data_IF_329802826079
#
_entry.id   IF_329802826079
#
_cell.length_a   1.000
_cell.length_b   1.000
_cell.length_c   1.000
_cell.angle_alpha   90.00
_cell.angle_beta   90.00
_cell.angle_gamma   90.00
#
_symmetry.space_group_name_H-M   'P 1'
#
loop_
_entity.id
_entity.type
_entity.pdbx_description
1 polymer ?
#
# COMPACT_ATOMS: atom_id res chain seq x y z
N UNK A 1 4.07 -17.45 -6.48
CA UNK A 1 4.46 -17.98 -8.29
C UNK A 1 4.00 -17.97 -9.16
N UNK A 2 4.02 -17.53 -10.34
CA UNK A 2 2.57 -17.28 -11.29
C UNK A 2 1.33 -16.62 -11.34
N UNK A 3 1.23 -15.52 -10.41
CA UNK A 3 0.11 -15.29 -9.96
C UNK A 3 -0.46 -14.26 -10.74
N UNK A 4 -1.87 -14.79 -11.15
CA UNK A 4 -2.48 -13.82 -11.98
C UNK A 4 -4.06 -13.73 -12.45
N UNK A 5 -4.34 -12.56 -13.10
CA UNK A 5 -5.72 -12.88 -13.59
C UNK A 5 -6.04 -12.87 -14.71
N UNK A 6 -6.66 -13.48 -15.93
CA UNK A 6 -7.23 -13.97 -17.37
C UNK A 6 -7.92 -12.49 -17.67
N UNK A 7 -7.66 -11.97 -18.85
CA UNK A 7 -7.56 -10.58 -18.66
C UNK A 7 -7.49 -9.09 -18.04
N UNK A 8 -6.59 -9.57 -16.93
CA UNK A 8 -6.57 -8.70 -15.46
C UNK A 8 -5.30 -8.56 -15.83
N UNK A 9 -4.15 -9.12 -15.47
CA UNK A 9 -2.42 -9.57 -15.49
C UNK A 9 -2.52 -10.43 -15.65
N UNK A 10 -1.06 -10.72 -16.57
CA UNK A 10 -0.11 -11.98 -17.17
C UNK A 10 0.49 -12.27 -15.40
N UNK A 11 0.43 -14.23 -15.55
CA UNK A 11 1.00 -14.27 -14.45
C UNK A 11 2.40 -14.00 -14.32
N UNK A 12 2.53 -13.22 -12.73
CA UNK A 12 3.45 -12.57 -12.33
C UNK A 12 4.31 -13.69 -11.53
N UNK A 13 5.27 -12.88 -11.10
CA UNK A 13 6.08 -13.28 -9.99
C UNK A 13 6.91 -12.60 -9.13
N UNK A 14 6.02 -12.85 -8.03
CA UNK A 14 6.94 -11.46 -6.54
C UNK A 14 7.27 -12.07 -5.15
N UNK A 15 8.32 -12.06 -5.07
CA UNK A 15 8.86 -12.14 -3.78
C UNK A 15 9.26 -10.85 -2.78
N UNK A 16 8.45 -10.49 -2.02
CA UNK A 16 8.75 -9.64 -0.47
C UNK A 16 9.43 -10.02 0.69
N UNK A 17 10.46 -9.38 1.14
CA UNK A 17 10.83 -9.72 2.25
C UNK A 17 11.10 -9.36 3.40
N UNK A 18 10.71 -9.08 4.60
CA UNK A 18 10.61 -8.66 5.60
C UNK A 18 11.94 -7.23 5.80
N UNK A 19 11.56 -5.81 5.49
CA UNK A 19 12.37 -5.26 5.24
C UNK A 19 13.27 -4.98 4.11
N UNK A 20 11.86 -5.37 3.20
CA UNK A 20 12.38 -4.90 1.59
C UNK A 20 11.45 -3.98 1.21
N UNK A 21 11.71 -2.70 0.04
CA UNK A 21 10.84 -2.45 -0.52
C UNK A 21 11.27 -2.52 -1.97
N UNK A 22 10.44 -3.13 -2.50
CA UNK A 22 10.14 -3.60 -3.90
C UNK A 22 9.30 -2.30 -5.32
N UNK A 23 10.12 -1.45 -5.65
CA UNK A 23 9.05 -0.56 -6.73
C UNK A 23 8.74 -1.42 -7.47
N UNK A 24 7.40 -0.93 -8.11
CA UNK A 24 6.80 -1.56 -9.17
C UNK A 24 6.54 -0.27 -9.97
N UNK A 25 7.02 -0.27 -11.20
CA UNK A 25 7.15 0.90 -12.16
C UNK A 25 6.55 0.43 -13.73
N UNK A 26 6.61 1.60 -14.36
CA UNK A 26 5.43 1.45 -15.85
C UNK A 26 5.01 2.27 -16.05
N UNK A 27 4.72 2.07 -17.29
CA UNK A 27 3.33 3.24 -18.40
C UNK A 27 1.86 3.12 -17.60
N UNK A 28 1.65 3.99 -17.65
CA UNK A 28 0.31 4.53 -17.34
C UNK A 28 -0.69 3.12 -17.91
N UNK A 29 -1.18 2.49 -17.28
CA UNK A 29 -2.21 1.45 -17.76
C UNK A 29 -1.26 0.38 -18.08
N UNK A 30 0.34 -0.35 -17.76
CA UNK A 30 1.16 -1.11 -17.58
C UNK A 30 0.57 -2.36 -17.02
N UNK A 31 -0.48 -2.16 -15.82
CA UNK A 31 -1.35 -2.93 -15.09
C UNK A 31 -0.56 -3.27 -13.85
N UNK A 32 0.35 -2.09 -13.19
CA UNK A 32 0.53 -1.79 -11.44
C UNK A 32 -0.31 -1.94 -10.95
N UNK A 33 -1.67 -0.85 -10.92
CA UNK A 33 -2.33 -1.29 -9.89
C UNK A 33 -3.55 -2.38 -9.84
N UNK A 34 -3.56 -3.03 -11.56
CA UNK A 34 -3.84 -4.15 -11.31
C UNK A 34 -3.19 -5.49 -10.66
N UNK A 35 -2.17 -5.29 -10.77
CA UNK A 35 -1.14 -6.16 -9.84
C UNK A 35 -1.36 -6.08 -8.69
N UNK A 36 -1.81 -5.06 -7.58
CA UNK A 36 -1.78 -4.37 -6.01
C UNK A 36 -3.15 -5.30 -6.02
N UNK A 37 -4.22 -5.33 -7.24
CA UNK A 37 -5.34 -5.09 -6.75
C UNK A 37 -5.57 -7.07 -6.51
N UNK A 38 -4.92 -7.81 -7.25
CA UNK A 38 -5.36 -9.19 -7.52
C UNK A 38 -4.37 -9.42 -6.37
N UNK A 39 -3.14 -8.64 -6.25
CA UNK A 39 -2.65 -9.62 -4.55
C UNK A 39 -3.27 -9.29 -3.65
N UNK A 40 -3.79 -7.99 -3.37
CA UNK A 40 -4.85 -7.66 -2.12
C UNK A 40 -6.38 -8.64 -2.43
N UNK A 41 -6.43 -9.01 -3.56
CA UNK A 41 -7.91 -9.98 -3.75
C UNK A 41 -9.06 -8.94 -3.74
N UNK A 42 -8.33 -7.90 -4.36
CA UNK A 42 -10.40 -7.16 -5.01
C UNK A 42 -10.58 -7.97 -6.13
N UNK A 43 -9.27 -7.88 -7.03
CA UNK A 43 -9.73 -9.25 -7.92
C UNK A 43 -9.26 -10.16 -8.48
N UNK A 44 -9.84 -11.15 -7.62
CA UNK A 44 -8.92 -13.01 -6.84
C UNK A 44 -8.01 -13.36 -8.24
N UNK A 45 -7.25 -13.59 -7.81
CA UNK A 45 -6.29 -14.47 -8.83
C UNK A 45 -7.22 -15.54 -9.47
N UNK A 46 -6.72 -16.74 -10.06
CA UNK A 46 -7.34 -17.42 -11.53
C UNK A 46 -6.01 -18.57 -11.75
N UNK A 47 -4.99 -18.06 -11.35
CA UNK A 47 -3.72 -18.96 -11.30
C UNK A 47 -2.52 -18.32 -10.60
N UNK A 48 -1.75 -19.30 -10.14
CA UNK A 48 -0.56 -19.19 -9.63
C UNK A 48 -0.99 -19.47 -8.02
N UNK A 49 0.07 -19.50 -7.16
CA UNK A 49 0.00 -19.77 -5.70
C UNK A 49 0.98 -18.36 -4.99
N UNK A 50 0.39 -18.01 -3.69
CA UNK A 50 0.42 -17.29 -2.95
C UNK A 50 1.12 -17.83 -1.62
N UNK A 51 2.64 -17.92 -1.12
CA UNK A 51 2.72 -18.26 -0.17
C UNK A 51 3.22 -17.14 1.01
N UNK A 52 2.53 -16.91 2.28
CA UNK A 52 2.26 -16.42 3.46
C UNK A 52 3.45 -16.70 3.83
N UNK A 53 4.35 -16.28 5.06
CA UNK A 53 4.84 -17.18 5.98
C UNK A 53 5.91 -19.04 5.66
N UNK A 54 5.42 -18.60 4.59
CA UNK A 54 5.90 -20.56 4.15
C UNK A 54 4.76 -21.36 3.75
N UNK A 55 3.40 -20.43 4.21
CA UNK A 55 2.12 -21.30 4.04
C UNK A 55 1.63 -20.74 3.33
N UNK A 56 1.04 -22.13 1.96
CA UNK A 56 0.11 -21.97 0.94
C UNK A 56 -1.49 -21.10 1.31
N UNK A 57 -1.22 -20.23 1.26
CA UNK A 57 -2.78 -19.12 0.84
C UNK A 57 -3.87 -18.73 -0.85
N UNK A 58 -4.92 -18.68 -0.38
CA UNK A 58 -5.61 -18.30 -1.25
C UNK A 58 -6.57 -17.19 -1.19
N UNK A 59 -6.00 -15.80 -1.64
CA UNK A 59 -6.27 -14.66 -1.73
C UNK A 59 -8.03 -14.52 -2.55
N UNK A 60 -8.80 -14.70 -2.05
CA UNK A 60 -10.40 -14.23 -2.62
C UNK A 60 -10.80 -13.07 -2.16
N UNK A 61 -10.59 -12.18 -1.26
CA UNK A 61 -11.33 -10.71 -0.82
C UNK A 61 -9.83 -10.03 -0.10
N UNK A 62 -10.38 -9.24 0.03
CA UNK A 62 -9.35 -7.73 0.86
C UNK A 62 -9.32 -8.29 2.39
N UNK A 63 -10.50 -9.05 3.10
CA UNK A 63 -10.64 -9.26 4.34
C UNK A 63 -9.75 -10.24 3.98
N UNK A 64 -9.96 -11.30 3.39
CA UNK A 64 -8.15 -12.61 3.92
C UNK A 64 -7.31 -12.02 3.95
N UNK A 65 -7.11 -10.85 2.72
CA UNK A 65 -5.71 -10.37 2.40
C UNK A 65 -5.27 -9.53 4.46
N UNK A 66 -6.31 -9.30 4.41
CA UNK A 66 -6.36 -8.18 5.70
C UNK A 66 -5.68 -9.60 6.58
N UNK A 67 -6.42 -10.37 7.07
CA UNK A 67 -6.62 -11.31 8.06
C UNK A 67 -4.78 -11.87 7.97
N UNK A 68 -4.41 -11.84 6.98
CA UNK A 68 -3.43 -12.56 6.71
C UNK A 68 -2.09 -11.41 6.97
N UNK A 69 -2.17 -10.44 7.40
CA UNK A 69 -1.37 -9.21 7.57
C UNK A 69 -0.69 -8.60 6.24
N UNK A 70 -1.82 -8.60 4.78
CA UNK A 70 -1.30 -7.60 4.14
C UNK A 70 -2.46 -6.56 3.99
N UNK A 71 -1.70 -5.25 3.59
CA UNK A 71 -2.50 -3.64 3.72
C UNK A 71 -2.65 -3.25 2.29
N UNK A 72 -3.35 -2.67 2.12
CA UNK A 72 -3.35 -1.79 0.34
C UNK A 72 -3.83 -0.67 0.71
N UNK A 73 -2.98 0.58 0.27
CA UNK A 73 -3.41 2.19 0.35
C UNK A 73 -3.21 2.11 -1.19
N UNK A 74 -4.64 2.50 -1.94
CA UNK A 74 -4.92 2.70 -3.62
C UNK A 74 -4.68 3.93 -3.93
N UNK A 75 -4.23 4.32 -5.16
CA UNK A 75 -4.21 5.21 -5.80
C UNK A 75 -4.73 6.39 -5.74
N UNK A 76 -6.41 5.98 -5.89
CA UNK A 76 -7.21 6.97 -5.56
C UNK A 76 -7.45 6.73 -4.17
N UNK A 77 -7.04 7.60 -3.26
CA UNK A 77 -7.00 7.95 -2.03
C UNK A 77 -8.66 8.29 -1.76
N UNK A 78 -8.88 9.43 -2.32
CA UNK A 78 -10.48 10.13 -2.39
C UNK A 78 -11.56 9.36 -2.46
N UNK A 79 -11.59 8.11 -2.94
CA UNK A 79 -12.80 7.38 -3.49
C UNK A 79 -12.76 5.71 -3.36
N UNK A 80 -11.36 5.45 -3.51
CA UNK A 80 -11.47 4.25 -3.03
C UNK A 80 -10.28 4.18 -1.52
N UNK A 81 -9.65 4.90 -1.01
CA UNK A 81 -8.94 5.07 0.29
C UNK A 81 -9.40 5.33 1.64
N UNK A 82 -10.17 6.18 1.63
CA UNK A 82 -10.87 7.05 2.93
C UNK A 82 -12.75 7.21 2.72
N UNK A 83 -13.52 7.28 3.95
CA UNK A 83 -14.42 7.32 3.66
C UNK A 83 -14.49 9.08 4.17
N UNK A 84 -14.99 10.41 3.29
CA UNK A 84 -15.00 11.32 3.10
C UNK A 84 -15.56 12.00 4.21
N UNK A 85 -16.82 12.00 4.44
CA UNK A 85 -17.34 12.24 5.63
C UNK A 85 -17.14 11.96 7.01
N UNK A 86 -16.59 10.53 7.08
CA UNK A 86 -16.33 10.28 8.26
C UNK A 86 -14.93 10.48 9.20
N UNK A 87 -14.78 10.76 10.46
CA UNK A 87 -14.17 11.12 10.94
C UNK A 87 -12.60 10.73 11.14
N UNK A 88 -11.63 10.97 11.32
CA UNK A 88 -10.29 10.50 11.28
C UNK A 88 -10.31 9.44 12.18
N UNK A 89 -11.12 9.47 13.29
CA UNK A 89 -10.83 8.21 14.15
C UNK A 89 -11.41 7.10 13.40
N UNK A 90 -12.57 7.50 12.78
CA UNK A 90 -13.63 6.14 12.19
C UNK A 90 -12.90 5.62 10.94
N UNK A 91 -12.25 6.40 10.38
CA UNK A 91 -11.03 5.87 9.10
C UNK A 91 -9.97 5.22 9.71
N UNK A 92 -9.32 5.66 10.95
CA UNK A 92 -8.47 4.85 11.36
C UNK A 92 -8.75 3.62 11.98
N UNK A 93 -9.79 3.66 12.60
CA UNK A 93 -9.84 1.99 13.21
C UNK A 93 -10.82 0.97 12.22
N UNK A 94 -10.87 1.16 10.66
CA UNK A 94 -11.52 0.52 9.82
C UNK A 94 -11.52 -0.52 9.84
N UNK A 95 -10.31 -0.73 9.46
CA UNK A 95 -9.66 -2.18 9.23
C UNK A 95 -9.71 -2.99 10.32
N UNK A 96 -9.27 -2.38 11.48
CA UNK A 96 -9.22 -3.66 12.55
C UNK A 96 -10.48 -3.80 13.05
N UNK A 97 -11.67 -2.85 12.93
CA UNK A 97 -12.92 -3.19 12.98
C UNK A 97 -13.47 -4.18 12.20
N UNK A 98 -13.30 -4.25 10.92
CA UNK A 98 -13.33 -5.40 10.13
C UNK A 98 -12.46 -6.61 9.94
N UNK A 99 -11.26 -6.81 10.45
CA UNK A 99 -10.76 -7.97 10.88
C UNK A 99 -11.35 -8.42 12.50
N UNK A 100 -11.93 -7.69 13.74
CA UNK A 100 -12.65 -8.33 14.88
C UNK A 100 -13.75 -8.61 14.11
N UNK A 101 -14.82 -8.35 13.49
CA UNK A 101 -15.80 -8.68 12.73
C UNK A 101 -16.69 -7.31 13.69
N UNK A 102 -18.09 -7.19 13.05
CA UNK A 102 -19.09 -6.03 13.38
C UNK A 102 -19.90 -6.67 14.23
N UNK A 103 -19.86 -7.73 14.48
CA UNK A 103 -20.53 -8.12 16.20
C UNK A 103 -19.45 -7.99 17.90
N UNK A 104 -18.39 -7.66 17.41
CA UNK A 104 -17.59 -7.53 18.34
C UNK A 104 -16.48 -5.58 18.44
N UNK A 105 -17.54 -5.01 18.35
CA UNK A 105 -17.46 -3.23 18.38
C UNK A 105 -16.43 -2.65 19.33
N UNK A 106 -15.62 -2.10 18.82
CA UNK A 106 -14.40 -1.70 19.33
C UNK A 106 -15.36 -0.50 20.05
N UNK A 107 -15.24 -0.54 21.43
CA UNK A 107 -15.40 0.62 22.32
C UNK A 107 -14.74 2.47 21.57
N UNK A 108 -15.92 3.20 22.20
CA UNK A 108 -15.91 4.34 22.08
C UNK A 108 -14.71 5.29 22.50
N UNK A 109 -14.13 4.63 23.55
CA UNK A 109 -12.98 5.01 24.62
C UNK A 109 -12.02 4.37 24.15
N UNK A 110 -12.06 3.20 23.05
CA UNK A 110 -10.47 2.39 22.38
C UNK A 110 -10.10 3.14 21.56
N UNK A 111 -11.04 3.38 20.79
CA UNK A 111 -11.50 3.93 19.39
C UNK A 111 -10.50 5.19 19.74
N UNK A 112 -10.72 6.14 20.45
CA UNK A 112 -10.12 7.39 20.99
C UNK A 112 -8.95 7.35 21.19
N UNK A 113 -8.57 6.30 21.78
CA UNK A 113 -7.13 6.33 22.78
C UNK A 113 -6.11 5.61 21.35
N UNK A 114 -6.76 4.88 20.58
CA UNK A 114 -6.40 4.38 19.38
C UNK A 114 -6.07 5.76 18.53
N UNK A 115 -7.61 6.25 17.71
CA UNK A 115 -6.92 7.10 16.79
C UNK A 115 -5.74 8.36 16.88
N UNK A 116 -5.88 8.83 18.52
CA UNK A 116 -4.91 9.92 19.55
C UNK A 116 -3.16 9.43 18.98
N UNK A 117 -3.30 8.28 19.75
CA UNK A 117 -2.21 7.53 19.45
C UNK A 117 -1.14 7.65 17.97
N UNK A 118 -2.30 7.44 17.28
CA UNK A 118 -1.84 7.01 15.68
C UNK A 118 -1.80 9.13 15.04
N UNK A 119 -2.42 9.78 16.17
CA UNK A 119 -2.32 11.16 15.40
C UNK A 119 -0.91 11.57 16.05
N UNK A 120 -0.75 11.34 17.02
CA UNK A 120 0.81 11.87 17.51
C UNK A 120 2.01 11.30 17.06
N UNK A 121 1.61 9.55 16.55
CA UNK A 121 3.15 8.95 16.46
C UNK A 121 3.11 9.41 14.70
N UNK A 122 1.89 9.46 14.15
CA UNK A 122 2.37 9.95 12.25
C UNK A 122 2.61 11.37 12.13
N UNK A 123 2.49 12.22 13.38
CA UNK A 123 2.40 13.62 13.55
C UNK A 123 1.21 14.02 12.70
N UNK A 124 -0.07 13.78 12.38
CA UNK A 124 -1.41 13.95 11.54
C UNK A 124 -1.90 15.20 12.99
N UNK A 125 -2.05 16.87 11.54
CA UNK A 125 -2.61 17.39 11.48
C UNK A 125 -3.94 17.48 11.24
N UNK A 126 -4.56 17.90 12.81
CA UNK A 126 -5.94 17.78 12.85
C UNK A 126 -6.50 18.56 14.03
N UNK A 127 -7.57 19.10 13.89
CA UNK A 127 -8.28 20.15 15.19
C UNK A 127 -8.61 18.75 16.28
N UNK A 128 -9.19 17.98 15.84
CA UNK A 128 -9.91 16.41 17.09
C UNK A 128 -9.75 15.34 16.18
N UNK A 129 -9.89 13.91 16.12
CA UNK A 129 -10.12 12.59 16.09
C UNK A 129 -11.22 12.87 15.32
N UNK A 130 -12.26 13.70 15.91
CA UNK A 130 -13.63 13.86 15.10
C UNK A 130 -13.84 14.57 14.10
N UNK A 131 -12.89 15.47 13.47
CA UNK A 131 -12.82 16.11 12.32
C UNK A 131 -13.15 14.74 10.96
N UNK A 132 -13.82 15.21 10.08
CA UNK A 132 -14.19 14.83 9.03
C UNK A 132 -13.21 14.80 8.22
N UNK A 133 -12.19 13.76 8.14
CA UNK A 133 -11.00 13.41 6.85
C UNK A 133 -11.19 14.06 5.69
N UNK A 134 -12.44 14.84 5.09
CA UNK A 134 -12.38 15.59 3.45
C UNK A 134 -11.42 17.35 4.01
N UNK A 135 -11.93 17.54 5.12
CA UNK A 135 -11.26 18.75 5.65
C UNK A 135 -9.75 18.64 5.94
N UNK A 136 -9.32 17.54 6.08
CA UNK A 136 -7.61 17.59 5.84
C UNK A 136 -6.93 17.71 4.88
N UNK A 137 -5.71 18.28 4.79
CA UNK A 137 -4.74 18.62 3.58
C UNK A 137 -4.41 16.37 3.18
N UNK A 138 -4.14 16.64 1.46
CA UNK A 138 -3.69 15.26 1.03
C UNK A 138 -2.75 14.62 2.24
N UNK A 139 -1.77 15.40 2.67
CA UNK A 139 -0.97 14.04 3.62
C UNK A 139 -1.07 14.44 4.56
N UNK A 140 -2.10 14.79 5.32
CA UNK A 140 -3.13 14.20 6.37
C UNK A 140 -3.76 13.02 6.10
N UNK A 141 -4.66 13.13 5.35
CA UNK A 141 -5.45 12.24 4.50
C UNK A 141 -4.43 10.65 4.42
N UNK A 142 -3.57 11.16 3.80
CA UNK A 142 -2.76 9.62 3.33
C UNK A 142 -2.14 9.19 4.68
N UNK A 143 -1.49 10.23 5.68
CA UNK A 143 -1.75 9.58 7.51
C UNK A 143 -2.10 8.73 7.60
N UNK A 144 -3.54 9.20 7.80
CA UNK A 144 -4.62 8.54 8.40
C UNK A 144 -5.13 7.13 7.48
N UNK A 145 -5.08 7.34 6.22
CA UNK A 145 -5.12 6.02 5.57
C UNK A 145 -3.61 4.65 6.04
N UNK A 146 -2.81 5.26 6.07
CA UNK A 146 -1.64 4.74 6.49
C UNK A 146 -1.76 3.93 7.97
N UNK A 147 -2.40 4.73 8.88
CA UNK A 147 -2.68 4.56 10.21
C UNK A 147 -3.65 3.67 10.64
N UNK A 148 -4.41 3.54 9.50
CA UNK A 148 -5.61 2.24 9.22
C UNK A 148 -5.26 1.14 8.94
N UNK A 149 -4.16 0.93 8.49
CA UNK A 149 -3.50 -0.43 8.28
C UNK A 149 -2.50 -0.90 9.33
N UNK A 150 -1.51 -0.09 9.55
CA UNK A 150 -0.47 0.15 10.78
C UNK A 150 -1.24 -0.54 12.06
N UNK A 151 -2.51 -0.12 12.10
CA UNK A 151 -3.11 -0.53 13.15
C UNK A 151 -3.42 -2.19 13.03
N UNK A 152 -3.08 -2.52 12.18
CA UNK A 152 -3.51 -4.04 11.80
C UNK A 152 -2.56 -5.00 12.03
N UNK A 153 -0.95 -4.29 12.04
CA UNK A 153 0.22 -4.65 12.20
C UNK A 153 0.07 -5.71 11.15
N UNK A 154 0.25 -5.45 9.65
CA UNK A 154 0.61 -5.69 8.73
C UNK A 154 1.99 -6.15 8.77
N UNK A 155 2.30 -7.12 7.94
CA UNK A 155 3.98 -8.02 7.45
C UNK A 155 3.80 -7.11 6.14
N UNK A 156 3.21 -6.96 5.19
CA UNK A 156 3.37 -6.40 3.99
C UNK A 156 2.18 -5.88 3.31
N UNK A 157 2.75 -4.23 2.99
CA UNK A 157 2.05 -3.03 2.99
C UNK A 157 2.13 -2.63 1.29
N UNK A 158 0.79 -2.39 0.83
CA UNK A 158 1.31 -2.22 -0.61
C UNK A 158 0.69 -0.56 -0.94
N UNK A 159 1.51 0.28 -1.34
CA UNK A 159 1.62 1.46 -1.87
C UNK A 159 1.15 2.09 -3.08
N UNK A 160 0.21 2.31 -3.21
CA UNK A 160 -0.48 2.45 -5.41
C UNK A 160 -0.16 4.17 -4.75
N UNK A 161 0.74 4.73 -5.49
CA UNK A 161 0.96 6.31 -5.50
C UNK A 161 1.01 6.84 -4.48
N UNK A 162 1.62 6.53 -3.39
CA UNK A 162 1.83 6.69 -2.06
C UNK A 162 1.45 8.99 -1.70
N UNK A 163 2.33 9.03 -2.77
CA UNK A 163 2.74 10.59 -2.66
C UNK A 163 2.11 11.51 -4.03
N UNK A 164 1.27 11.34 -4.73
CA UNK A 164 0.40 11.44 -5.54
C UNK A 164 -0.62 12.51 -5.01
N UNK A 165 -0.48 13.65 -5.49
CA UNK A 165 -1.75 14.81 -5.09
C UNK A 165 -1.47 15.33 -3.75
N UNK A 166 -0.15 15.00 -3.10
CA UNK A 166 -0.01 15.90 -1.53
C UNK A 166 1.13 16.87 -1.83
N UNK A 167 0.99 18.29 -1.14
CA UNK A 167 2.53 19.21 -1.25
C UNK A 167 4.03 18.30 -1.10
N UNK A 168 4.46 19.63 -1.41
CA UNK A 168 6.59 19.30 -1.59
C UNK A 168 6.46 18.56 0.05
N UNK A 169 5.67 19.21 0.99
CA UNK A 169 6.29 19.25 2.46
C UNK A 169 5.80 18.24 2.74
N UNK A 170 4.26 17.67 2.78
CA UNK A 170 4.14 15.91 2.90
C UNK A 170 4.86 15.02 2.14
N UNK A 171 4.85 15.25 0.84
CA UNK A 171 5.65 14.24 0.46
C UNK A 171 7.00 14.15 0.94
N UNK A 172 7.71 14.58 1.22
CA UNK A 172 9.32 14.25 2.68
C UNK A 172 8.89 13.34 3.13
N UNK A 173 8.01 13.89 4.30
CA UNK A 173 7.37 13.25 5.29
C UNK A 173 6.52 11.70 4.88
N UNK A 174 6.27 11.69 3.76
CA UNK A 174 5.69 10.05 3.77
C UNK A 174 6.67 9.42 3.64
N UNK A 175 7.70 10.18 2.67
CA UNK A 175 9.11 9.03 2.13
C UNK A 175 9.95 8.33 3.42
N UNK A 176 9.50 9.38 4.28
CA UNK A 176 10.19 9.12 5.25
C UNK A 176 9.85 8.00 5.94
N UNK A 177 8.44 8.16 5.96
CA UNK A 177 7.99 7.07 7.02
C UNK A 177 7.70 5.53 6.34
N UNK A 178 7.59 5.67 4.83
CA UNK A 178 7.64 4.56 4.01
C UNK A 178 9.64 4.04 4.50
N UNK A 179 10.16 4.42 4.43
CA UNK A 179 11.70 4.34 5.07
C UNK A 179 11.93 3.56 6.22
N UNK A 180 11.27 4.40 7.41
CA UNK A 180 10.82 4.17 8.76
C UNK A 180 10.47 2.47 9.11
N UNK A 181 9.03 2.64 8.47
CA UNK A 181 8.31 1.57 8.30
C UNK A 181 9.33 0.27 7.94
N UNK A 182 9.91 -0.07 6.95
CA UNK A 182 11.14 -0.23 5.89
C UNK A 182 11.79 -0.93 7.74
N UNK A 183 12.20 -0.38 7.83
CA UNK A 183 13.87 -0.50 8.53
C UNK A 183 13.43 -1.32 9.73
N UNK A 184 11.91 -0.53 10.24
CA UNK A 184 11.32 -1.61 11.54
C UNK A 184 10.84 -2.77 11.16
N UNK A 185 11.09 -3.52 9.72
CA UNK A 185 11.24 -5.15 8.96
C UNK A 185 9.18 -4.84 8.30
N UNK A 186 8.81 -3.93 8.18
CA UNK A 186 7.73 -4.09 7.40
C UNK A 186 8.30 -4.17 5.94
N UNK A 187 7.55 -5.75 5.16
CA UNK A 187 7.56 -5.86 3.98
C UNK A 187 6.89 -4.67 2.99
N UNK A 188 7.34 -4.06 1.74
CA UNK A 188 6.56 -3.39 1.15
C UNK A 188 6.79 -2.90 -0.40
N UNK A 189 5.32 -2.67 -0.66
CA UNK A 189 5.18 -2.86 -2.36
C UNK A 189 4.95 -1.61 -2.70
N UNK A 190 6.31 -1.02 -3.47
CA UNK A 190 5.45 0.82 -4.07
C UNK A 190 5.29 0.83 -5.45
N UNK A 191 4.34 1.44 -5.52
CA UNK A 191 3.89 1.46 -6.98
C UNK A 191 4.16 2.94 -6.94
N UNK A 192 5.27 3.81 -8.23
CA UNK A 192 4.93 5.23 -7.98
C UNK A 192 5.38 5.20 -9.67
N UNK A 193 4.76 6.64 -9.84
CA UNK A 193 5.35 7.15 -11.41
C UNK A 193 6.27 7.36 -11.11
N UNK A 194 6.48 8.93 -10.36
CA UNK A 194 7.55 9.14 -10.26
C UNK A 194 9.08 8.23 -10.09
N UNK A 195 9.70 8.00 -11.03
CA UNK A 195 10.93 6.79 -10.82
C UNK A 195 11.95 7.16 -9.84
N UNK A 196 12.35 8.89 -9.73
CA UNK A 196 13.06 9.67 -8.85
C UNK A 196 13.28 8.77 -7.85
N UNK A 197 11.55 8.66 -7.10
CA UNK A 197 11.29 7.82 -5.58
C UNK A 197 11.67 6.50 -5.68
N UNK A 198 11.18 5.75 -6.48
CA UNK A 198 11.78 4.64 -6.17
C UNK A 198 13.44 4.41 -6.22
N UNK A 199 13.82 5.31 -7.25
CA UNK A 199 15.47 5.03 -7.22
C UNK A 199 15.92 5.42 -5.75
N UNK A 200 15.15 6.00 -5.42
CA UNK A 200 15.75 6.67 -3.94
C UNK A 200 15.53 5.74 -2.78
N UNK A 201 14.61 4.54 -2.58
CA UNK A 201 14.25 3.91 -1.09
C UNK A 201 14.17 2.66 -1.92
N UNK A 202 13.72 2.02 -2.96
CA UNK A 202 13.76 0.70 -3.37
C UNK A 202 14.90 -0.16 -3.57
N UNK A 203 15.03 -1.37 -3.09
CA UNK A 203 16.56 -2.41 -3.06
C UNK A 203 15.92 -2.91 -4.71
N UNK A 204 15.06 -3.25 -4.95
CA UNK A 204 14.65 -3.34 -6.73
C UNK A 204 13.38 -2.99 -7.43
N UNK A 205 13.88 -3.13 -8.36
CA UNK A 205 12.00 -2.40 -9.35
C UNK A 205 11.97 -3.27 -10.38
N UNK A 206 10.96 -3.60 -9.91
CA UNK A 206 9.83 -4.93 -11.13
C UNK A 206 9.13 -3.62 -12.28
N UNK A 207 9.46 -4.15 -13.23
CA UNK A 207 9.01 -3.29 -14.46
C UNK A 207 7.61 -4.56 -15.34
N UNK A 208 6.63 -3.12 -15.43
CA UNK A 208 5.39 -3.77 -15.67
C UNK A 208 5.19 -3.14 -17.22
N UNK A 209 4.73 -3.90 -18.23
CA UNK A 209 4.21 -3.25 -19.17
C UNK A 209 3.29 -4.40 -20.24
N UNK A 210 2.10 -3.28 -20.75
CA UNK A 210 1.62 -4.40 -21.25
C UNK A 210 0.56 -5.74 -20.58
N UNK A 211 0.82 -5.39 -19.34
CA UNK A 211 -0.13 -5.95 -18.07
C UNK A 211 0.93 -7.52 -17.74
N UNK A 212 2.40 -7.26 -17.99
CA UNK A 212 2.83 -8.31 -17.79
C UNK A 212 4.63 -7.94 -16.97
N UNK A 213 4.46 -8.27 -16.28
CA UNK A 213 6.55 -8.49 -15.92
C UNK A 213 7.18 -8.72 -16.87
N UNK A 214 8.19 -7.42 -17.42
CA UNK A 214 9.34 -7.40 -18.39
C UNK A 214 10.39 -7.85 -18.04
N UNK A 215 10.71 -7.01 -16.78
CA UNK A 215 12.74 -7.03 -16.54
C UNK A 215 11.85 -7.11 -14.61
N UNK A 216 13.32 -7.06 -13.97
CA UNK A 216 13.62 -6.59 -12.98
C UNK A 216 14.77 -6.14 -12.45
N UNK A 217 15.09 -5.04 -11.94
CA UNK A 217 15.80 -4.38 -12.01
C UNK A 217 16.86 -4.16 -10.15
N UNK A 218 17.76 -5.20 -9.79
CA UNK A 218 18.68 -4.96 -8.55
C UNK A 218 19.00 -3.44 -8.31
N UNK A 219 18.90 -3.12 -6.80
CA UNK A 219 19.78 -1.89 -6.34
C UNK A 219 20.76 -1.93 -7.10
N UNK A 220 21.99 -2.43 -7.35
CA UNK A 220 23.40 -2.03 -8.02
C UNK A 220 23.25 -1.65 -9.64
N UNK A 221 22.10 -1.60 -10.40
CA UNK A 221 21.89 -1.58 -11.56
C UNK A 221 20.20 -0.62 -11.56
N UNK A 222 20.45 -0.16 -10.37
CA UNK A 222 18.84 0.76 -10.22
C UNK A 222 19.42 2.24 -10.85
N UNK A 223 18.27 2.87 -11.84
CA UNK A 223 18.39 4.16 -12.10
C UNK A 223 17.40 4.35 -12.78
N UNK A 224 17.26 5.93 -13.06
CA UNK A 224 15.83 6.40 -13.39
C UNK A 224 16.47 5.51 -15.07
N UNK A 225 17.30 6.43 -16.26
CA UNK A 225 17.18 5.77 -17.60
C UNK A 225 17.33 4.00 -17.45
N UNK A 226 17.73 3.24 -16.39
CA UNK A 226 17.93 1.87 -16.56
C UNK A 226 16.32 1.18 -16.29
N UNK A 227 15.36 2.09 -15.64
CA UNK A 227 13.80 2.18 -15.60
C UNK A 227 13.17 2.24 -17.28
N UNK A 228 13.83 3.52 -17.29
CA UNK A 228 13.22 4.33 -19.03
C UNK A 228 13.22 3.32 -19.83
N UNK A 229 14.49 2.59 -19.96
CA UNK A 229 15.34 1.82 -21.12
C UNK A 229 14.58 0.31 -20.64
N UNK A 230 14.28 -0.17 -19.76
CA UNK A 230 13.21 -1.55 -19.13
C UNK A 230 12.17 -0.97 -20.13
N UNK A 231 11.45 -0.08 -19.74
CA UNK A 231 10.40 0.62 -20.11
C UNK A 231 9.88 0.35 -21.45
N UNK A 232 10.87 0.69 -22.48
CA UNK A 232 10.86 1.30 -23.55
C UNK A 232 11.02 -0.14 -24.23
N UNK A 233 11.97 -1.02 -23.99
CA UNK A 233 12.65 -2.28 -24.78
C UNK A 233 11.20 -3.44 -24.94
#
# INVERSE_FOLDING_TARGET
KNYGKKGTIAPFDLEVRPGEIVGLAGLLGSGRTETAEVIFGIKPADSGSALIKGKLQTLRSPHQASVLGIGFCPEDRKTDGIIAAASVRENIILALQAQRGWLRPISRKEQQEIAERFIRQLGIRTPSTEQPIEFLSGGNQQKVLLSRWLLTRPQFLILDEPTRGIDVGAHAEIIRLIETLCADGLALLVISSELEELVGYADRVIIMRDRKQVAEIPLAELSVPAIMNAIAA
#
